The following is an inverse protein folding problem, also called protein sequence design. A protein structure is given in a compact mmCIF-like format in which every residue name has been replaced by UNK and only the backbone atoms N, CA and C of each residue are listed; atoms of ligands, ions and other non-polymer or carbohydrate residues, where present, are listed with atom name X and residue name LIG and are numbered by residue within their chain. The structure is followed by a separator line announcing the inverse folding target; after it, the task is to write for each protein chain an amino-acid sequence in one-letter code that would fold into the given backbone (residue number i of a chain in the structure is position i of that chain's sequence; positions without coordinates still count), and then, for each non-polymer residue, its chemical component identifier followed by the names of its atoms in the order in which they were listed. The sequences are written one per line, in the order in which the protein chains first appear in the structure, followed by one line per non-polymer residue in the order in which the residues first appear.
data_IF_483352807707
#
_entry.id   IF_483352807707
#
_cell.length_a   1.000
_cell.length_b   1.000
_cell.length_c   1.000
_cell.angle_alpha   90.00
_cell.angle_beta   90.00
_cell.angle_gamma   90.00
#
_symmetry.space_group_name_H-M   'P 1'
#
loop_
_entity.id
_entity.type
_entity.pdbx_description
1 polymer ?
#
# COMPACT_ATOMS: atom_id res chain seq x y z
N UNK A 1 6.77 -4.86 -18.15
CA UNK A 1 7.03 -4.21 -17.01
C UNK A 1 6.80 -5.29 -15.74
N UNK A 2 7.07 -4.38 -14.56
CA UNK A 2 6.56 -4.57 -13.45
C UNK A 2 5.23 -4.43 -13.52
N UNK A 3 4.06 -5.15 -12.89
CA UNK A 3 2.63 -4.82 -12.94
C UNK A 3 3.08 -3.49 -11.77
N UNK A 4 2.13 -2.09 -11.85
CA UNK A 4 2.07 -0.92 -11.22
C UNK A 4 0.52 -1.70 -9.86
N UNK A 5 1.16 -1.53 -8.19
CA UNK A 5 0.32 -2.05 -7.41
C UNK A 5 -0.42 -0.55 -7.06
N UNK A 6 -1.38 -0.78 -6.61
CA UNK A 6 -2.27 0.68 -5.78
C UNK A 6 -2.70 -0.16 -4.19
N UNK A 7 -2.64 0.80 -3.62
CA UNK A 7 -3.59 0.88 -2.28
C UNK A 7 -4.98 1.82 -2.44
N UNK A 8 -5.94 1.37 -2.00
CA UNK A 8 -7.03 2.30 -1.89
C UNK A 8 -7.49 3.04 -0.49
N UNK A 9 -7.21 4.16 -0.20
CA UNK A 9 -7.80 4.96 0.76
C UNK A 9 -8.97 5.31 0.55
N UNK A 10 -10.13 5.46 1.15
CA UNK A 10 -11.44 6.41 1.33
C UNK A 10 -10.49 7.74 1.87
N UNK A 11 -11.01 9.06 1.32
CA UNK A 11 -10.77 10.38 1.58
C UNK A 11 -12.44 11.22 1.99
N UNK A 12 -12.35 12.19 2.56
CA UNK A 12 -13.74 12.94 2.95
C UNK A 12 -12.79 14.49 3.12
N UNK A 13 -14.10 15.38 3.24
CA UNK A 13 -14.35 16.47 3.11
C UNK A 13 -14.03 16.80 4.95
N UNK A 14 -13.88 16.84 5.80
CA UNK A 14 -14.37 17.49 7.11
C UNK A 14 -14.57 18.97 7.39
N UNK A 15 -15.45 19.40 7.98
CA UNK A 15 -15.51 20.63 8.29
C UNK A 15 -14.48 20.76 9.40
N UNK A 16 -13.85 22.00 8.86
CA UNK A 16 -13.19 22.77 9.86
C UNK A 16 -13.71 23.17 11.07
N UNK A 17 -13.33 23.27 12.03
CA UNK A 17 -13.76 23.69 13.71
C UNK A 17 -13.48 24.76 13.70
N UNK A 18 -12.24 25.12 13.12
CA UNK A 18 -11.74 26.85 13.69
C UNK A 18 -12.70 27.66 12.56
N UNK A 19 -12.98 27.68 11.81
CA UNK A 19 -13.78 27.89 10.72
C UNK A 19 -15.56 28.36 11.01
N UNK A 20 -16.09 29.87 10.77
CA UNK A 20 -16.91 30.26 11.26
C UNK A 20 -17.91 29.31 10.22
N UNK A 21 -19.02 28.88 10.24
CA UNK A 21 -20.41 28.30 9.62
C UNK A 21 -20.18 28.90 8.52
N UNK A 22 -21.03 30.59 8.57
CA UNK A 22 -21.16 31.56 7.43
C UNK A 22 -20.36 31.46 6.22
N UNK A 23 -18.85 30.88 6.61
CA UNK A 23 -18.23 31.40 5.39
C UNK A 23 -17.55 29.97 5.00
N UNK A 24 -18.62 29.13 5.07
CA UNK A 24 -18.32 27.56 4.66
C UNK A 24 -18.87 27.62 3.40
N UNK A 25 -18.45 26.94 2.35
CA UNK A 25 -18.75 26.86 1.22
C UNK A 25 -19.91 25.14 1.40
N UNK A 26 -20.51 25.24 0.55
CA UNK A 26 -21.54 24.42 0.09
C UNK A 26 -20.63 22.64 0.16
N UNK A 27 -21.28 21.85 0.76
CA UNK A 27 -20.45 20.58 0.53
C UNK A 27 -20.01 20.31 -1.14
N UNK A 28 -21.16 20.26 -1.88
CA UNK A 28 -21.12 20.23 -3.90
C UNK A 28 -19.84 20.90 -4.17
N UNK A 29 -19.72 22.13 -3.68
CA UNK A 29 -18.78 23.31 -3.79
C UNK A 29 -17.36 23.03 -3.64
N UNK A 30 -16.87 22.42 -2.25
CA UNK A 30 -15.55 21.89 -1.93
C UNK A 30 -15.26 20.78 -2.83
N UNK A 31 -16.32 19.94 -3.35
CA UNK A 31 -15.74 18.88 -4.29
C UNK A 31 -14.98 19.54 -5.71
N UNK A 32 -16.03 20.52 -6.05
CA UNK A 32 -15.26 21.06 -7.26
C UNK A 32 -14.19 21.97 -7.41
N UNK A 33 -14.56 22.68 -6.16
CA UNK A 33 -12.99 23.08 -5.72
C UNK A 33 -11.48 22.77 -5.39
N UNK A 34 -11.79 21.11 -5.22
CA UNK A 34 -10.82 20.84 -4.63
C UNK A 34 -10.60 19.74 -6.29
N UNK A 35 -11.28 19.21 -7.21
CA UNK A 35 -10.74 19.07 -9.01
C UNK A 35 -10.04 20.18 -9.24
N UNK A 36 -11.00 21.72 -8.82
CA UNK A 36 -10.15 22.52 -9.92
C UNK A 36 -8.51 23.07 -9.02
N UNK A 37 -8.21 21.95 -7.68
CA UNK A 37 -6.56 22.67 -7.36
C UNK A 37 -5.37 21.54 -8.63
N UNK A 38 -6.51 20.77 -9.53
CA UNK A 38 -5.64 19.93 -11.06
C UNK A 38 -5.72 20.42 -12.02
N UNK A 39 -5.11 20.77 -12.74
CA UNK A 39 -5.17 21.12 -13.96
C UNK A 39 -4.05 20.28 -14.87
N UNK A 40 -4.81 19.52 -16.04
CA UNK A 40 -3.86 18.50 -16.74
C UNK A 40 -2.58 19.44 -17.83
N UNK A 41 -1.31 18.62 -16.84
CA UNK A 41 -0.29 19.84 -17.66
C UNK A 41 0.43 20.62 -16.57
N UNK A 42 -0.43 20.86 -15.31
CA UNK A 42 0.26 21.96 -14.44
C UNK A 42 0.95 21.12 -13.65
N UNK A 43 1.74 21.93 -12.83
CA UNK A 43 2.47 21.24 -11.54
C UNK A 43 1.59 21.74 -10.07
N UNK A 44 1.49 20.89 -9.12
CA UNK A 44 1.36 21.53 -8.05
C UNK A 44 2.42 21.11 -7.23
N UNK A 45 2.67 22.61 -6.48
CA UNK A 45 3.94 22.91 -5.47
C UNK A 45 3.00 22.04 -4.08
N UNK A 46 4.21 20.79 -3.22
CA UNK A 46 3.99 20.66 -2.39
C UNK A 46 4.74 20.57 -1.55
N UNK A 47 4.57 21.07 0.02
CA UNK A 47 5.79 21.13 0.89
C UNK A 47 5.82 19.78 1.73
N UNK A 48 6.96 19.31 2.18
CA UNK A 48 7.18 17.54 2.50
C UNK A 48 8.24 18.40 3.33
N UNK A 49 8.60 17.37 4.46
CA UNK A 49 9.58 17.35 5.45
C UNK A 49 10.92 16.37 5.09
N UNK A 50 12.17 17.10 5.16
CA UNK A 50 13.47 16.27 4.90
C UNK A 50 14.35 16.47 6.45
N UNK A 51 14.06 15.67 7.22
CA UNK A 51 14.68 15.70 8.45
C UNK A 51 14.37 17.00 9.31
N UNK A 52 14.97 17.86 9.32
CA UNK A 52 14.70 19.23 10.34
C UNK A 52 14.26 19.81 9.25
N UNK A 53 14.28 20.23 7.79
CA UNK A 53 13.78 21.53 6.65
C UNK A 53 12.76 20.88 6.29
N UNK A 54 11.78 22.06 5.76
CA UNK A 54 10.59 21.74 4.42
C UNK A 54 11.33 22.08 3.31
N UNK A 55 11.00 21.00 2.87
CA UNK A 55 11.47 21.33 1.14
C UNK A 55 10.16 21.86 0.16
N UNK A 56 10.00 22.37 -1.17
CA UNK A 56 8.80 22.20 -1.80
C UNK A 56 9.20 21.69 -3.10
N UNK A 57 8.52 20.91 -3.72
CA UNK A 57 8.55 19.79 -4.59
C UNK A 57 7.00 19.86 -5.55
N UNK A 58 8.05 20.13 -6.86
CA UNK A 58 7.25 20.56 -8.05
C UNK A 58 6.02 19.08 -8.15
N UNK A 59 4.92 19.05 -8.35
CA UNK A 59 4.06 17.81 -8.34
C UNK A 59 3.57 17.69 -9.56
N UNK A 60 3.59 16.76 -10.59
CA UNK A 60 2.55 17.02 -11.86
C UNK A 60 1.38 16.39 -11.89
N UNK A 61 0.34 17.41 -12.60
CA UNK A 61 -0.48 16.55 -12.65
C UNK A 61 -0.90 16.04 -14.00
N UNK A 62 -1.00 15.08 -14.12
CA UNK A 62 -0.72 14.03 -15.33
C UNK A 62 -1.94 14.10 -16.55
N UNK A 63 -3.27 14.11 -15.80
CA UNK A 63 -3.93 13.86 -16.36
C UNK A 63 -5.63 14.19 -15.32
N UNK A 64 -6.63 14.77 -16.04
CA UNK A 64 -8.02 15.25 -15.37
C UNK A 64 -8.74 15.09 -15.94
N UNK A 65 -9.79 13.93 -16.16
CA UNK A 65 -11.36 13.44 -16.58
C UNK A 65 -12.48 12.99 -16.08
N UNK A 66 -13.58 14.25 -16.80
CA UNK A 66 -14.94 13.89 -15.29
C UNK A 66 -14.13 14.14 -14.12
N UNK A 67 -14.15 13.06 -12.90
CA UNK A 67 -13.86 13.33 -11.81
C UNK A 67 -12.55 12.42 -11.38
N UNK A 68 -12.25 12.05 -12.21
CA UNK A 68 -10.98 10.91 -12.11
C UNK A 68 -9.67 12.57 -12.69
N UNK A 69 -8.69 12.22 -11.15
CA UNK A 69 -7.80 12.88 -11.24
C UNK A 69 -6.07 11.87 -11.11
N UNK A 70 -5.48 12.01 -11.86
CA UNK A 70 -3.83 11.15 -12.15
C UNK A 70 -2.90 12.23 -11.69
N UNK A 71 -2.24 12.00 -10.43
CA UNK A 71 -1.50 13.03 -10.05
C UNK A 71 -0.16 12.46 -9.56
N UNK A 72 0.84 12.84 -9.93
CA UNK A 72 2.35 12.40 -9.87
C UNK A 72 2.95 13.22 -8.65
N UNK A 73 3.16 12.50 -7.36
CA UNK A 73 3.87 12.93 -6.39
C UNK A 73 5.34 12.33 -6.08
N UNK A 74 6.14 13.39 -6.43
CA UNK A 74 7.85 13.51 -5.88
C UNK A 74 8.37 13.41 -4.50
N UNK A 75 9.13 11.96 -4.40
CA UNK A 75 10.03 12.19 -3.66
C UNK A 75 11.18 12.96 -3.68
N UNK A 76 11.59 13.66 -2.69
CA UNK A 76 13.06 14.07 -2.75
C UNK A 76 13.73 12.89 -1.71
N UNK A 77 14.47 12.44 -2.85
CA UNK A 77 15.59 11.26 -2.69
C UNK A 77 16.94 11.38 -3.30
N UNK A 78 17.69 11.18 -2.28
CA UNK A 78 18.82 11.15 -3.17
C UNK A 78 19.39 9.99 -3.31
N UNK A 79 20.22 9.80 -4.58
CA UNK A 79 20.57 8.77 -5.20
C UNK A 79 22.20 8.33 -4.86
N UNK A 80 22.70 7.36 -4.04
CA UNK A 80 23.67 7.75 -3.91
C UNK A 80 24.40 5.97 -5.28
N UNK A 81 25.47 6.73 -5.49
CA UNK A 81 26.25 5.95 -6.80
C UNK A 81 27.60 5.64 -6.07
N UNK A 82 28.41 4.62 -6.56
CA UNK A 82 29.66 4.40 -6.46
C UNK A 82 29.90 4.19 -7.82
N UNK A 83 31.11 5.55 -8.05
CA UNK A 83 31.27 5.68 -9.16
C UNK A 83 33.05 5.96 -9.29
N UNK A 84 33.94 5.27 -10.28
CA UNK A 84 35.32 5.03 -10.06
C UNK A 84 36.41 6.60 -10.31
N UNK A 85 36.64 6.59 -9.67
CA UNK A 85 37.51 7.90 -9.09
C UNK A 85 39.10 8.10 -10.31
N UNK A 86 38.87 7.11 -11.41
CA UNK A 86 40.12 7.46 -12.05
C UNK A 86 41.25 6.92 -11.68
N UNK A 87 41.67 6.74 -10.62
CA UNK A 87 42.64 6.47 -9.76
C UNK A 87 42.92 4.95 -9.20
N UNK A 88 43.99 4.37 -9.37
CA UNK A 88 44.02 2.97 -8.85
C UNK A 88 45.05 2.50 -7.70
N UNK A 89 44.36 1.81 -6.42
CA UNK A 89 45.58 1.46 -5.81
C UNK A 89 45.71 -0.33 -5.54
N UNK A 90 47.00 -0.69 -6.21
CA UNK A 90 47.14 -2.09 -6.62
C UNK A 90 46.72 -2.63 -7.21
N UNK A 91 46.38 -1.84 -8.68
CA UNK A 91 45.91 -2.35 -9.75
C UNK A 91 44.63 -2.70 -9.79
N UNK A 92 43.61 -2.08 -8.84
CA UNK A 92 42.43 -2.03 -8.82
C UNK A 92 41.42 -0.75 -8.91
N UNK A 93 40.51 0.18 -9.78
CA UNK A 93 40.10 0.91 -9.84
C UNK A 93 39.55 1.53 -8.35
N UNK A 94 39.82 2.45 -8.06
CA UNK A 94 39.30 3.14 -6.69
C UNK A 94 38.01 3.39 -7.02
N UNK A 95 37.29 3.52 -6.05
CA UNK A 95 36.05 3.80 -6.16
C UNK A 95 35.26 4.67 -4.87
N UNK A 96 34.79 5.85 -5.76
CA UNK A 96 33.99 7.04 -4.05
C UNK A 96 32.69 7.00 -4.71
N UNK A 97 31.69 6.98 -3.47
CA UNK A 97 29.81 7.31 -3.30
C UNK A 97 29.80 8.62 -3.60
N UNK A 98 29.39 9.06 -4.82
CA UNK A 98 29.03 10.35 -4.75
C UNK A 98 27.40 10.40 -4.90
N UNK A 99 26.83 11.76 -4.48
CA UNK A 99 25.47 11.46 -4.32
C UNK A 99 24.65 12.44 -5.13
N UNK A 100 23.57 11.93 -5.60
CA UNK A 100 23.27 13.00 -6.66
C UNK A 100 21.53 13.27 -6.47
N UNK A 101 20.99 14.16 -6.59
CA UNK A 101 19.51 14.51 -6.44
C UNK A 101 18.68 13.55 -7.39
N UNK A 102 17.61 13.36 -7.15
CA UNK A 102 16.79 12.40 -7.88
C UNK A 102 15.03 12.60 -7.04
N UNK A 103 14.27 12.32 -7.86
CA UNK A 103 12.95 12.94 -7.96
C UNK A 103 11.80 11.88 -8.25
N UNK A 104 12.35 10.48 -7.55
CA UNK A 104 11.12 9.24 -7.77
C UNK A 104 9.88 9.56 -7.44
N UNK A 105 8.75 9.33 -8.37
CA UNK A 105 7.88 9.60 -7.95
C UNK A 105 6.37 8.46 -7.72
N UNK A 106 5.39 8.46 -7.54
CA UNK A 106 4.51 7.13 -7.38
C UNK A 106 3.46 8.54 -7.91
N UNK A 107 2.33 7.49 -8.40
CA UNK A 107 0.76 7.54 -9.18
C UNK A 107 -0.11 7.75 -7.95
N UNK A 108 -0.83 8.95 -8.11
CA UNK A 108 -2.34 8.81 -6.72
C UNK A 108 -3.21 9.26 -7.81
N UNK A 109 -4.27 7.96 -7.71
CA UNK A 109 -5.32 8.22 -8.28
C UNK A 109 -6.53 8.75 -7.62
N UNK A 110 -7.16 10.18 -7.95
CA UNK A 110 -8.08 10.48 -7.25
C UNK A 110 -9.28 10.05 -7.87
N UNK A 111 -10.69 9.79 -7.23
CA UNK A 111 -11.66 9.63 -7.82
C UNK A 111 -12.83 10.53 -6.71
N UNK A 112 -13.28 11.75 -7.36
CA UNK A 112 -14.17 12.20 -7.12
C UNK A 112 -15.39 12.56 -7.42
N UNK A 113 -16.08 11.20 -7.72
CA UNK A 113 -17.19 11.27 -8.10
C UNK A 113 -18.21 11.19 -6.78
N UNK A 114 -19.55 12.08 -7.31
CA UNK A 114 -20.61 11.98 -6.14
C UNK A 114 -20.93 10.69 -5.33
N UNK A 115 -20.92 10.94 -4.15
CA UNK A 115 -21.09 9.60 -2.74
C UNK A 115 -19.53 8.37 -3.56
N UNK A 116 -18.82 8.76 -4.10
CA UNK A 116 -17.54 8.00 -4.41
C UNK A 116 -16.10 8.75 -4.21
N UNK A 117 -15.48 8.74 -3.07
CA UNK A 117 -14.38 9.76 -2.77
C UNK A 117 -13.61 8.37 -2.30
N UNK A 118 -12.57 8.12 -2.87
CA UNK A 118 -11.53 7.31 -3.36
C UNK A 118 -10.28 7.49 -3.33
N UNK A 119 -8.94 7.64 -2.89
CA UNK A 119 -7.50 7.65 -3.42
C UNK A 119 -7.27 6.32 -3.62
N UNK A 120 -6.95 6.05 -5.29
CA UNK A 120 -5.93 5.04 -5.21
C UNK A 120 -4.19 5.59 -5.20
N UNK A 121 -3.64 4.88 -4.45
CA UNK A 121 -1.79 5.45 -4.41
C UNK A 121 -0.95 3.83 -4.73
N UNK A 122 -0.36 4.57 -5.35
CA UNK A 122 0.76 3.66 -6.36
C UNK A 122 1.77 3.16 -5.09
N UNK A 123 2.10 1.78 -4.61
CA UNK A 123 2.79 0.80 -4.00
C UNK A 123 4.37 0.80 -4.52
N UNK A 124 5.01 1.69 -4.27
CA UNK A 124 6.52 1.71 -5.35
C UNK A 124 7.50 2.29 -4.26
N UNK A 125 8.51 1.14 -3.93
CA UNK A 125 9.23 1.18 -3.36
C UNK A 125 10.58 2.26 -3.81
N UNK A 126 10.75 2.30 -4.69
CA UNK A 126 11.43 3.15 -5.21
C UNK A 126 11.16 4.76 -4.56
N UNK A 127 9.87 5.25 -4.63
CA UNK A 127 9.18 6.50 -3.36
C UNK A 127 8.59 6.33 -2.50
N UNK A 128 9.03 7.17 -1.60
CA UNK A 128 8.31 7.09 -0.15
C UNK A 128 8.59 5.59 0.34
N UNK A 129 9.57 4.94 0.06
CA UNK A 129 9.94 3.37 0.33
C UNK A 129 8.31 2.64 0.26
N UNK A 130 7.75 3.01 -0.50
CA UNK A 130 6.47 2.30 -0.61
C UNK A 130 5.12 2.36 0.73
N UNK A 131 5.63 3.54 1.60
CA UNK A 131 4.65 3.68 3.01
C UNK A 131 3.91 4.71 2.72
N UNK A 132 2.27 3.92 3.01
CA UNK A 132 1.18 4.82 2.44
C UNK A 132 0.89 5.81 3.19
N UNK A 133 0.98 6.05 4.34
CA UNK A 133 0.93 6.69 5.65
C UNK A 133 1.97 7.95 5.46
N UNK A 134 2.93 7.76 4.97
CA UNK A 134 4.03 9.12 4.59
C UNK A 134 3.09 9.84 3.23
N UNK A 135 2.91 9.46 2.55
CA UNK A 135 2.46 9.69 1.65
C UNK A 135 0.74 10.58 2.26
N UNK A 136 -0.49 9.53 2.51
CA UNK A 136 -1.47 10.49 2.98
C UNK A 136 -0.83 11.51 4.13
N UNK A 137 -0.19 11.71 4.56
CA UNK A 137 0.42 12.18 5.90
C UNK A 137 0.32 13.73 4.66
N UNK A 138 1.59 13.44 3.70
CA UNK A 138 1.81 14.83 2.39
C UNK A 138 0.80 15.30 2.34
N UNK A 139 -0.07 14.52 1.23
CA UNK A 139 -1.54 14.50 1.47
C UNK A 139 -2.39 15.67 1.86
N UNK A 140 -2.52 15.38 3.39
CA UNK A 140 -3.41 15.68 4.41
C UNK A 140 -2.54 17.18 4.46
N UNK A 141 -1.99 17.37 4.67
CA UNK A 141 -0.95 18.34 5.33
C UNK A 141 -0.90 19.73 4.12
N UNK A 142 -0.58 19.68 2.61
CA UNK A 142 -0.66 20.56 1.46
C UNK A 142 -2.34 20.69 1.72
N UNK A 143 -3.22 19.31 1.59
CA UNK A 143 -4.92 19.54 1.13
C UNK A 143 -5.35 20.50 2.51
N UNK A 144 -5.15 20.32 3.38
CA UNK A 144 -6.08 20.81 4.46
C UNK A 144 -5.16 22.22 4.02
N UNK A 145 -3.77 22.76 3.79
CA UNK A 145 -3.16 24.28 3.70
C UNK A 145 -4.34 24.89 2.92
N UNK A 146 -4.75 24.31 1.21
CA UNK A 146 -4.84 24.72 0.25
C UNK A 146 -6.44 25.37 0.18
N UNK A 147 -7.34 24.04 1.18
CA UNK A 147 -8.86 24.10 0.99
C UNK A 147 -8.96 24.34 2.02
N UNK A 148 -8.57 24.78 3.38
CA UNK A 148 -8.72 25.45 5.13
C UNK A 148 -9.60 26.76 4.67
N UNK A 149 -9.14 27.95 3.57
CA UNK A 149 -9.97 28.97 3.21
C UNK A 149 -11.36 28.83 2.96
N UNK A 150 -11.81 26.92 2.41
CA UNK A 150 -13.33 26.74 2.27
C UNK A 150 -14.14 26.70 3.28
N UNK A 151 -13.31 26.29 4.80
CA UNK A 151 -13.88 25.79 5.65
C UNK A 151 -13.88 24.44 6.02
N UNK A 152 -12.85 23.62 5.05
CA UNK A 152 -13.01 22.49 5.12
C UNK A 152 -11.48 21.52 5.45
N UNK A 153 -11.24 20.62 5.72
CA UNK A 153 -9.78 19.72 5.68
C UNK A 153 -10.02 18.44 5.03
N UNK A 154 -9.08 18.14 4.72
CA UNK A 154 -9.12 16.38 3.80
C UNK A 154 -8.50 15.47 4.88
N UNK A 155 -9.54 14.41 5.38
CA UNK A 155 -8.81 13.51 5.98
C UNK A 155 -8.61 11.80 4.72
N UNK A 156 -7.76 11.10 5.22
CA UNK A 156 -7.69 9.81 4.43
C UNK A 156 -7.67 8.16 5.34
N UNK A 157 -8.43 7.81 4.87
CA UNK A 157 -8.93 6.60 6.38
C UNK A 157 -8.31 5.67 4.97
N UNK A 158 -7.39 4.44 5.69
CA UNK A 158 -6.81 3.13 5.15
C UNK A 158 -8.37 2.34 5.18
N UNK A 159 -8.21 1.50 3.92
CA UNK A 159 -9.19 0.85 3.76
C UNK A 159 -8.60 -0.84 3.97
N UNK A 160 -9.36 -1.19 4.88
CA UNK A 160 -9.00 -2.55 5.87
C UNK A 160 -9.99 -3.87 5.21
N UNK A 161 -10.04 -4.99 4.64
CA UNK A 161 -10.53 -5.84 4.49
C UNK A 161 -10.70 -6.96 5.84
N UNK A 162 -12.03 -6.81 6.59
CA UNK A 162 -12.45 -7.76 7.46
C UNK A 162 -12.84 -8.89 6.26
N UNK A 163 -12.25 -9.90 6.07
CA UNK A 163 -11.90 -11.70 5.40
C UNK A 163 -11.13 -12.15 6.22
N UNK A 164 -11.53 -13.83 5.99
CA UNK A 164 -10.53 -14.43 6.41
C UNK A 164 -9.66 -14.41 5.17
N UNK A 165 -8.29 -14.39 5.45
CA UNK A 165 -7.50 -13.87 4.77
C UNK A 165 -7.64 -14.97 3.80
N UNK A 166 -7.56 -16.06 3.49
CA UNK A 166 -7.84 -17.08 2.68
C UNK A 166 -9.48 -17.10 1.45
N UNK A 167 -10.37 -16.33 1.85
CA UNK A 167 -11.33 -16.20 1.36
C UNK A 167 -11.15 -14.96 0.15
N UNK A 168 -10.01 -13.99 0.50
CA UNK A 168 -9.38 -12.81 -0.45
C UNK A 168 -8.42 -13.60 -1.15
N UNK A 169 -7.42 -14.59 -1.25
CA UNK A 169 -6.94 -15.56 -1.74
C UNK A 169 -7.09 -15.93 -2.79
N UNK A 170 -8.61 -17.02 -2.21
CA UNK A 170 -9.25 -17.90 -2.97
C UNK A 170 -10.04 -17.27 -4.12
N UNK A 171 -10.61 -15.94 -3.56
CA UNK A 171 -10.92 -14.59 -4.92
C UNK A 171 -9.96 -14.22 -6.12
N UNK A 172 -9.06 -14.37 -5.46
CA UNK A 172 -8.00 -13.60 -5.99
C UNK A 172 -7.35 -14.33 -7.47
N UNK A 173 -7.28 -15.91 -6.97
CA UNK A 173 -6.92 -16.79 -7.80
C UNK A 173 -7.40 -17.04 -8.98
N UNK A 174 -9.20 -17.73 -7.92
CA UNK A 174 -10.39 -17.62 -8.87
C UNK A 174 -11.11 -16.53 -9.71
N UNK A 175 -10.98 -15.22 -9.25
CA UNK A 175 -11.30 -14.29 -10.54
C UNK A 175 -10.25 -13.44 -11.31
N UNK A 176 -9.24 -13.31 -10.85
CA UNK A 176 -7.94 -12.51 -11.57
C UNK A 176 -6.83 -14.01 -11.95
N UNK A 177 -7.23 -15.48 -12.50
CA UNK A 177 -6.13 -16.80 -12.85
C UNK A 177 -5.04 -16.22 -12.03
N UNK A 178 -5.15 -16.16 -10.98
CA UNK A 178 -4.02 -15.93 -9.91
C UNK A 178 -3.32 -17.52 -9.48
N UNK A 179 -2.61 -17.20 -8.73
CA UNK A 179 -1.72 -18.63 -7.67
C UNK A 179 -1.00 -18.54 -6.88
N UNK A 180 -1.17 -19.16 -5.48
CA UNK A 180 0.33 -18.86 -4.54
C UNK A 180 0.93 -19.70 -4.99
N UNK A 181 2.41 -18.37 -4.68
CA UNK A 181 3.13 -18.60 -5.18
C UNK A 181 4.31 -18.91 -4.32
N UNK A 182 4.03 -18.45 -2.81
CA UNK A 182 4.56 -18.52 -1.95
C UNK A 182 3.56 -18.47 -0.67
N UNK A 183 3.85 -19.09 0.23
CA UNK A 183 3.52 -18.79 1.88
C UNK A 183 4.65 -18.67 3.04
N UNK A 184 4.75 -17.47 3.54
CA UNK A 184 5.99 -17.46 4.81
C UNK A 184 5.37 -16.69 5.55
N UNK A 185 6.11 -17.21 6.90
CA UNK A 185 6.07 -16.91 8.36
C UNK A 185 6.81 -15.68 8.74
N UNK A 186 6.36 -14.83 9.14
CA UNK A 186 7.91 -13.75 10.24
C UNK A 186 7.30 -13.35 11.84
N UNK A 187 8.32 -13.65 12.37
CA UNK A 187 8.20 -13.67 13.47
C UNK A 187 8.82 -12.30 14.01
N UNK A 188 8.31 -11.43 14.65
CA UNK A 188 8.99 -10.53 15.14
C UNK A 188 9.01 -10.62 17.02
N UNK A 189 10.59 -10.66 17.19
CA UNK A 189 10.53 -10.45 18.64
C UNK A 189 10.18 -9.16 19.22
N UNK A 190 9.21 -9.11 20.18
CA UNK A 190 8.92 -8.20 21.36
C UNK A 190 10.64 -7.68 22.11
N UNK A 191 11.09 -6.55 21.78
CA UNK A 191 11.97 -5.76 22.56
C UNK A 191 12.11 -6.07 24.16
N UNK A 192 11.17 -6.58 24.98
CA UNK A 192 11.12 -6.60 26.29
C UNK A 192 10.71 -7.24 27.17
N UNK A 193 9.87 -8.64 26.55
CA UNK A 193 9.35 -9.87 27.40
C UNK A 193 10.09 -10.97 28.04
N UNK A 194 11.16 -11.56 28.67
CA UNK A 194 12.17 -12.57 29.34
C UNK A 194 11.58 -13.34 29.91
N UNK A 195 10.11 -13.83 29.89
CA UNK A 195 9.45 -15.16 30.29
C UNK A 195 9.39 -16.34 28.64
N UNK A 196 10.15 -16.89 28.92
CA UNK A 196 9.76 -18.40 28.20
C UNK A 196 8.87 -19.22 28.21
N UNK A 197 8.32 -19.52 27.58
CA UNK A 197 7.41 -20.42 27.46
C UNK A 197 8.02 -21.96 27.43
N UNK A 198 7.62 -23.30 28.20
CA UNK A 198 8.34 -24.53 27.80
C UNK A 198 7.69 -25.37 26.70
N UNK A 199 7.94 -25.74 25.58
CA UNK A 199 7.80 -26.55 24.55
C UNK A 199 8.18 -28.10 24.23
N UNK A 200 8.77 -28.76 25.09
CA UNK A 200 9.35 -29.93 25.04
C UNK A 200 8.66 -31.12 24.43
N UNK A 201 7.37 -30.52 24.10
CA UNK A 201 6.39 -31.69 23.51
C UNK A 201 6.18 -31.91 21.93
N UNK A 202 6.78 -30.67 21.38
CA UNK A 202 5.45 -30.63 19.97
C UNK A 202 6.75 -31.04 18.71
N UNK A 203 6.95 -31.86 18.43
CA UNK A 203 7.85 -32.41 17.48
C UNK A 203 8.06 -31.76 15.94
N UNK A 204 7.06 -31.14 15.69
CA UNK A 204 6.92 -30.38 13.99
C UNK A 204 8.07 -29.34 14.27
N UNK A 205 7.86 -28.32 15.18
CA UNK A 205 8.34 -27.18 15.41
C UNK A 205 9.68 -26.56 16.36
N UNK A 206 9.85 -28.01 17.01
CA UNK A 206 11.18 -27.91 17.73
C UNK A 206 12.16 -28.19 17.07
N UNK A 207 12.26 -28.69 15.75
CA UNK A 207 13.13 -28.95 14.87
C UNK A 207 13.39 -27.58 13.78
N UNK A 208 12.48 -26.52 13.89
CA UNK A 208 12.36 -25.47 13.11
C UNK A 208 13.03 -24.29 14.08
N UNK A 209 12.88 -24.47 15.44
CA UNK A 209 13.25 -23.35 16.32
C UNK A 209 14.66 -23.92 17.01
N UNK A 210 14.90 -25.29 17.09
CA UNK A 210 16.42 -25.62 17.01
C UNK A 210 17.41 -25.26 16.54
N UNK A 211 16.78 -25.17 15.04
CA UNK A 211 17.53 -24.85 14.03
C UNK A 211 18.39 -23.08 14.15
N UNK A 212 17.06 -22.70 14.34
CA UNK A 212 17.18 -20.88 14.42
C UNK A 212 17.84 -21.17 15.56
N UNK A 213 18.06 -21.32 16.91
CA UNK A 213 18.59 -21.59 17.76
C UNK A 213 19.97 -21.75 18.18
N UNK A 214 20.29 -22.89 17.74
CA UNK A 214 21.53 -23.06 17.69
C UNK A 214 22.66 -22.20 16.43
N UNK A 215 21.81 -21.30 15.40
CA UNK A 215 22.75 -20.05 14.50
C UNK A 215 22.49 -19.11 15.12
N UNK A 216 21.80 -18.90 16.70
CA UNK A 216 22.00 -17.14 16.68
C UNK A 216 20.56 -16.60 15.57
N UNK A 217 19.72 -17.32 15.02
CA UNK A 217 19.72 -16.56 14.31
C UNK A 217 18.37 -15.15 14.47
N UNK A 218 18.61 -13.73 13.94
CA UNK A 218 17.69 -13.07 14.51
C UNK A 218 16.57 -12.85 13.62
N UNK A 219 16.40 -14.17 12.91
CA UNK A 219 14.56 -14.03 11.96
C UNK A 219 14.67 -15.74 11.81
N UNK A 220 13.62 -16.46 12.07
CA UNK A 220 13.78 -18.01 11.62
C UNK A 220 12.53 -17.51 10.42
N UNK A 221 12.48 -18.09 9.39
CA UNK A 221 12.06 -18.23 8.11
C UNK A 221 11.34 -19.16 7.97
N UNK A 222 9.98 -19.62 7.81
CA UNK A 222 9.29 -20.86 7.17
C UNK A 222 9.15 -20.40 6.12
N UNK A 223 9.38 -20.83 4.54
CA UNK A 223 8.71 -20.92 3.33
C UNK A 223 8.43 -21.91 2.47
N UNK A 224 7.22 -21.84 1.90
CA UNK A 224 6.88 -22.75 0.59
C UNK A 224 7.01 -22.18 -0.55
N UNK A 225 7.89 -22.80 -1.76
CA UNK A 225 7.16 -22.29 -3.17
C UNK A 225 6.71 -23.57 -3.46
N UNK A 226 5.80 -22.94 -4.52
CA UNK A 226 5.13 -23.77 -5.38
C UNK A 226 4.95 -23.92 -6.65
N UNK A 227 5.01 -24.59 -7.21
CA UNK A 227 4.56 -24.83 -8.62
C UNK A 227 3.71 -24.30 -9.53
N UNK A 228 3.21 -23.84 -10.48
CA UNK A 228 1.98 -23.68 -11.42
C UNK A 228 1.22 -25.13 -11.17
N UNK A 229 1.59 -25.69 -11.16
CA UNK A 229 0.45 -27.31 -10.67
C UNK A 229 0.45 -27.55 -9.49
N UNK A 230 0.31 -26.94 -8.52
CA UNK A 230 0.47 -27.29 -7.55
C UNK A 230 -1.32 -27.60 -6.99
N UNK A 231 -1.79 -28.71 -6.52
CA UNK A 231 -3.12 -28.83 -6.04
C UNK A 231 -3.31 -28.19 -5.23
N UNK A 232 -4.92 -27.50 -5.37
CA UNK A 232 -5.66 -26.43 -4.26
C UNK A 232 -5.57 -27.32 -3.36
N UNK A 233 -5.18 -28.42 -2.96
CA UNK A 233 -5.57 -29.30 -1.30
C UNK A 233 -4.15 -28.97 -0.91
N UNK A 234 -3.17 -29.14 -1.71
CA UNK A 234 -1.49 -29.08 -1.21
C UNK A 234 -1.56 -27.79 -0.51
N UNK A 235 -1.66 -26.80 -1.07
CA UNK A 235 -1.61 -25.16 -0.70
C UNK A 235 -2.64 -25.09 0.71
N UNK A 236 -3.89 -25.68 0.25
CA UNK A 236 -4.55 -25.37 1.37
C UNK A 236 -3.63 -26.06 2.65
N UNK A 237 -3.54 -27.48 2.61
CA UNK A 237 -3.09 -28.14 3.62
C UNK A 237 -1.47 -27.37 4.68
N UNK A 238 -1.18 -26.77 3.71
CA UNK A 238 0.35 -26.48 4.07
C UNK A 238 -0.15 -25.01 5.13
N UNK A 239 -1.40 -24.24 4.51
CA UNK A 239 -1.56 -22.93 4.68
C UNK A 239 -2.35 -23.54 6.05
N UNK A 240 -3.12 -24.39 6.03
CA UNK A 240 -3.65 -25.04 7.57
C UNK A 240 -2.54 -24.95 8.83
N UNK A 241 -1.32 -25.84 8.14
CA UNK A 241 -0.44 -25.77 9.27
C UNK A 241 0.47 -24.55 9.51
N UNK A 242 0.46 -24.14 8.18
CA UNK A 242 0.77 -22.47 8.76
C UNK A 242 0.03 -21.57 9.61
N UNK A 243 -1.55 -21.54 9.86
CA UNK A 243 -2.55 -21.18 10.58
C UNK A 243 -2.28 -21.81 11.84
N UNK A 244 -1.95 -23.31 12.18
CA UNK A 244 -1.83 -23.67 13.29
C UNK A 244 -0.64 -23.45 14.07
N UNK A 245 0.42 -23.04 13.12
CA UNK A 245 2.19 -22.40 13.70
C UNK A 245 1.31 -21.14 14.29
N UNK A 246 0.19 -20.34 13.65
CA UNK A 246 -0.35 -18.88 14.06
C UNK A 246 -0.91 -18.50 15.07
N UNK A 247 -1.62 -20.03 15.42
CA UNK A 247 -2.24 -19.83 16.66
C UNK A 247 -1.13 -19.73 17.79
N UNK A 248 -0.19 -20.74 17.66
CA UNK A 248 0.90 -20.70 18.71
C UNK A 248 1.43 -19.22 18.73
N UNK A 249 1.60 -18.43 17.38
CA UNK A 249 1.87 -17.39 17.50
C UNK A 249 0.91 -16.58 17.64
N UNK A 250 -0.32 -16.68 18.05
CA UNK A 250 -1.30 -15.39 18.64
C UNK A 250 -0.85 -15.58 19.97
N UNK A 251 -0.19 -16.28 20.58
CA UNK A 251 0.55 -16.18 22.10
C UNK A 251 1.76 -14.93 22.21
N UNK A 252 2.10 -14.75 20.64
CA UNK A 252 3.24 -13.95 20.55
C UNK A 252 3.80 -13.09 19.20
N UNK A 253 4.24 -11.91 18.97
CA UNK A 253 3.81 -11.43 17.25
C UNK A 253 4.38 -11.77 16.78
N UNK A 254 3.65 -12.57 15.35
CA UNK A 254 3.80 -13.34 14.04
C UNK A 254 3.29 -12.52 12.84
N UNK A 255 3.35 -12.77 12.32
CA UNK A 255 2.73 -12.68 10.68
C UNK A 255 3.13 -13.33 9.81
N UNK A 256 1.85 -13.86 9.21
CA UNK A 256 1.50 -14.21 8.10
C UNK A 256 1.49 -13.89 6.60
N UNK A 257 2.69 -14.36 5.31
CA UNK A 257 2.40 -13.77 4.51
C UNK A 257 2.00 -15.00 2.99
N UNK A 258 1.28 -14.38 2.57
CA UNK A 258 0.96 -15.11 1.46
C UNK A 258 1.35 -14.63 -0.07
N UNK A 259 2.22 -14.75 -0.71
CA UNK A 259 2.86 -14.25 -2.34
C UNK A 259 2.27 -14.69 -3.04
N UNK A 260 1.54 -14.25 -3.97
CA UNK A 260 0.41 -14.38 -5.38
C UNK A 260 0.84 -14.43 -6.35
N UNK A 261 1.37 -14.88 -7.26
CA UNK A 261 1.83 -14.83 -8.80
C UNK A 261 1.75 -13.58 -9.16
N UNK A 262 0.71 -13.00 -9.38
CA UNK A 262 0.03 -11.47 -10.29
C UNK A 262 0.08 -10.89 -8.71
N UNK A 263 -1.02 -11.07 -8.20
CA UNK A 263 -1.39 -10.38 -6.65
C UNK A 263 -0.82 -9.90 -5.86
N UNK A 264 1.03 -10.18 -5.60
CA UNK A 264 1.38 -9.52 -4.72
C UNK A 264 1.49 -10.64 -3.51
N UNK A 265 2.32 -10.17 -1.97
CA UNK A 265 1.95 -10.38 -0.98
C UNK A 265 0.76 -9.96 -0.69
N UNK A 266 -0.14 -11.05 0.33
CA UNK A 266 -1.02 -10.63 1.38
C UNK A 266 -0.49 -11.00 2.77
N UNK A 267 -0.87 -10.04 3.44
CA UNK A 267 0.08 -10.21 4.87
C UNK A 267 -1.21 -11.25 5.57
N UNK A 268 -1.89 -12.26 5.83
CA UNK A 268 -2.91 -12.95 7.08
C UNK A 268 -3.28 -12.78 8.05
N UNK A 269 -3.17 -11.43 8.29
CA UNK A 269 -3.74 -10.62 9.68
C UNK A 269 -5.42 -10.57 9.73
N UNK A 270 -6.10 -10.52 10.98
CA UNK A 270 -7.50 -10.44 11.33
C UNK A 270 -7.81 -9.41 9.99
N UNK A 271 -7.28 -8.27 9.53
CA UNK A 271 -7.48 -7.21 9.02
C UNK A 271 -6.08 -7.65 7.35
N UNK A 272 -6.97 -7.05 6.72
CA UNK A 272 -5.79 -7.35 5.14
C UNK A 272 -5.88 -5.72 4.53
N UNK A 273 -5.11 -5.19 4.51
CA UNK A 273 -4.64 -4.25 3.10
C UNK A 273 -4.93 -4.57 1.62
N UNK A 274 -6.01 -4.05 1.26
CA UNK A 274 -6.32 -4.96 -0.53
C UNK A 274 -5.21 -4.25 -1.32
N UNK A 275 -4.40 -5.05 -2.22
CA UNK A 275 -3.34 -4.29 -3.04
C UNK A 275 -4.11 -5.11 -4.58
N UNK A 276 -4.96 -3.80 -5.49
CA UNK A 276 -5.28 -3.61 -6.69
C UNK A 276 -4.12 -3.53 -8.10
N UNK A 277 -4.19 -4.23 -9.01
CA UNK A 277 -3.15 -4.46 -9.69
C UNK A 277 -3.77 -3.78 -10.76
N UNK A 278 -3.01 -2.22 -11.66
CA UNK A 278 -3.55 -1.43 -12.69
C UNK A 278 -2.75 -2.32 -13.96
N UNK A 279 -4.24 -2.12 -15.03
CA UNK A 279 -3.65 -2.92 -16.38
C UNK A 279 -2.58 -1.96 -17.17
N UNK A 280 -2.06 -2.82 -17.93
CA UNK A 280 -0.88 -1.68 -18.60
C UNK A 280 -1.56 -0.80 -19.35
N UNK A 281 -0.43 0.12 -19.53
CA UNK A 281 -1.30 1.18 -20.02
C UNK A 281 -2.48 2.24 -19.79
N UNK A 282 -3.19 1.51 -18.29
CA UNK A 282 -4.12 2.40 -18.14
C UNK A 282 -4.19 3.46 -18.05
N UNK A 283 -3.38 4.29 -17.48
CA UNK A 283 -2.99 5.90 -17.14
C UNK A 283 -2.52 6.21 -18.82
N UNK A 284 -1.63 6.02 -19.55
CA UNK A 284 -1.63 6.43 -20.29
C UNK A 284 -2.43 6.38 -21.43
N UNK A 285 -3.45 5.49 -21.82
CA UNK A 285 -4.64 5.21 -22.21
C UNK A 285 -5.82 6.30 -21.48
N UNK A 286 -5.74 6.68 -20.62
CA UNK A 286 -6.73 7.34 -19.65
C UNK A 286 -6.05 8.56 -19.82
N UNK A 287 -4.81 9.28 -20.60
CA UNK A 287 -3.87 10.67 -20.97
C UNK A 287 -4.66 11.09 -22.36
N UNK A 288 -4.15 9.89 -23.20
CA UNK A 288 -4.84 10.21 -24.28
C UNK A 288 -6.29 9.62 -24.91
N UNK A 289 -7.03 9.90 -23.75
CA UNK A 289 -8.62 9.92 -24.36
C UNK A 289 -9.59 8.35 -24.63
N UNK A 290 -8.50 7.27 -25.01
CA UNK A 290 -9.04 6.03 -25.54
C UNK A 290 -9.91 5.75 -24.11
N UNK A 291 -11.09 5.29 -25.19
CA UNK A 291 -12.19 4.45 -24.52
C UNK A 291 -12.32 2.98 -24.67
N UNK A 292 -12.62 1.68 -24.00
CA UNK A 292 -12.86 0.58 -24.00
C UNK A 292 -13.80 0.20 -25.02
N UNK A 293 -14.80 1.23 -25.02
CA UNK A 293 -16.12 0.76 -26.19
C UNK A 293 -16.27 2.19 -26.85
N UNK A 294 -16.43 1.29 -27.91
CA UNK A 294 -17.11 2.19 -29.31
C UNK A 294 -18.23 2.62 -29.19
N UNK A 295 -19.24 2.86 -27.87
CA UNK A 295 -20.73 3.26 -27.92
C UNK A 295 -20.89 4.28 -26.50
N UNK A 296 -19.55 3.70 -25.61
CA UNK A 296 -19.42 4.40 -24.33
C UNK A 296 -18.18 4.51 -23.75
N UNK A 297 -18.13 5.83 -23.26
CA UNK A 297 -16.65 7.20 -23.28
C UNK A 297 -16.75 6.06 -21.97
N UNK A 298 -16.04 5.44 -21.62
CA UNK A 298 -15.40 4.48 -20.48
C UNK A 298 -13.94 4.40 -20.31
N UNK A 299 -12.83 4.69 -20.03
CA UNK A 299 -11.67 4.53 -19.86
C UNK A 299 -11.28 3.05 -19.34
N UNK A 300 -10.06 2.76 -19.82
CA UNK A 300 -9.45 1.02 -18.80
C UNK A 300 -9.59 1.63 -17.19
N UNK A 301 -9.08 3.02 -17.18
CA UNK A 301 -8.71 3.41 -16.00
C UNK A 301 -9.39 3.41 -15.37
N UNK A 302 -10.81 4.03 -15.35
CA UNK A 302 -12.02 4.39 -15.15
C UNK A 302 -13.02 2.61 -14.95
N UNK A 303 -12.72 2.08 -15.77
CA UNK A 303 -13.69 0.80 -15.48
C UNK A 303 -13.02 -0.12 -14.33
N UNK A 304 -11.23 -0.06 -14.36
CA UNK A 304 -10.56 -0.81 -13.24
C UNK A 304 -10.89 -0.14 -11.47
N UNK A 305 -10.90 1.47 -11.65
CA UNK A 305 -11.42 2.17 -10.84
C UNK A 305 -12.59 1.44 -10.18
N UNK A 306 -13.42 1.42 -11.10
CA UNK A 306 -15.18 0.89 -10.82
C UNK A 306 -14.87 -0.75 -10.03
N UNK A 307 -14.04 -1.29 -10.82
CA UNK A 307 -14.33 -2.65 -9.78
C UNK A 307 -13.54 -2.86 -8.92
N UNK A 308 -12.29 -1.73 -8.76
CA UNK A 308 -11.33 -2.32 -7.33
C UNK A 308 -13.01 -1.59 -6.29
N UNK A 309 -13.44 -0.83 -6.55
CA UNK A 309 -14.08 -0.57 -5.54
C UNK A 309 -15.74 -1.28 -5.19
N UNK A 310 -15.74 -1.79 -6.16
CA UNK A 310 -16.91 -2.45 -6.10
C UNK A 310 -16.25 -3.67 -5.25
N UNK A 311 -15.30 -4.43 -5.59
CA UNK A 311 -14.98 -5.45 -4.44
C UNK A 311 -14.68 -5.32 -3.30
N UNK A 312 -14.05 -4.22 -3.00
CA UNK A 312 -14.26 -3.09 -1.63
C UNK A 312 -15.38 -2.77 -0.93
N UNK A 313 -16.31 -2.24 -1.63
CA UNK A 313 -17.73 -2.40 -1.40
C UNK A 313 -18.53 -4.15 -0.94
N UNK A 314 -18.10 -4.98 -1.92
CA UNK A 314 -18.77 -6.28 -1.22
C UNK A 314 -17.69 -6.66 -0.26
N UNK A 315 -16.67 -5.94 0.65
CA UNK A 315 -16.54 -6.60 1.70
C UNK A 315 -16.57 -5.35 2.81
N UNK A 316 -17.14 -4.68 2.79
CA UNK A 316 -17.27 -3.64 3.81
C UNK A 316 -18.71 -3.95 4.95
N UNK A 317 -19.13 -5.27 4.89
CA UNK A 317 -20.45 -5.26 5.62
C UNK A 317 -19.65 -5.99 7.14
N UNK A 318 -18.23 -5.57 7.45
CA UNK A 318 -17.51 -6.20 9.03
C UNK A 318 -16.90 -4.63 9.30
N UNK A 319 -17.58 -3.44 9.36
CA UNK A 319 -16.75 -1.94 9.71
C UNK A 319 -17.05 -1.93 11.21
N UNK A 320 -17.11 -2.63 11.93
CA UNK A 320 -16.58 -2.86 13.60
C UNK A 320 -15.18 -2.82 13.37
N UNK A 321 -14.47 -1.91 13.82
CA UNK A 321 -12.71 -2.80 14.29
C UNK A 321 -13.19 -3.26 15.32
N UNK A 322 -12.03 -4.91 15.40
CA UNK A 322 -11.61 -5.62 16.28
C UNK A 322 -11.07 -4.84 17.35
N UNK A 323 -12.10 -4.79 18.23
CA UNK A 323 -11.66 -4.35 19.59
C UNK A 323 -9.97 -4.99 19.64
N UNK A 324 -9.49 -4.20 19.23
CA UNK A 324 -8.04 -4.34 20.21
C UNK A 324 -7.69 -5.26 21.20
N UNK A 325 -7.26 -6.97 21.25
CA UNK A 325 -7.43 -7.76 22.66
C UNK A 325 -6.34 -7.01 23.56
N UNK A 326 -6.43 -5.88 24.03
CA UNK A 326 -5.94 -5.60 25.02
C UNK A 326 -5.99 -7.35 26.17
N UNK A 327 -4.63 -7.66 26.93
CA UNK A 327 -4.20 -9.00 27.61
C UNK A 327 -5.29 -8.92 28.47
N UNK A 328 -6.49 -9.83 29.16
CA UNK A 328 -7.26 -9.51 30.64
C UNK A 328 -5.74 -9.39 31.28
N UNK A 329 -5.84 -8.14 31.95
CA UNK A 329 -4.39 -8.25 33.56
C UNK A 329 -4.87 -9.48 33.85
N UNK A 330 -4.43 -10.40 34.05
CA UNK A 330 -3.91 -11.42 35.38
C UNK A 330 -2.91 -10.85 35.98
#
# INVERSE_FOLDING_TARGET
MKQQKYIFCRYSFQEDPDTIPNKRVAKEEIRKRFTGLFHAGEKLTMYMKKGKADVSLRNDTFAVRKDIIVFRLNDDKDLKRTLPTGTTTNAVDDYEETTETSYPFCHIIFFNQPGMQYVAIEKKAGAFYGKIDKITKILKQNFDRMIKVLGYTVNFEEIYMQAMAWDVVKRKCRENNDYVTQVCLTAKRDKDNTKYSDYTRNSNINGFIEEGMENEAKEVFAGYKYDKEASEQSVKNIIDKMFYINKFIENNECEIKVKLSKSGIICLNEEVVPMYFLPERAIENFLIGSSISATEDVSTLEEWLKNSINDIKKTEDATTPPQKLTRPRQ
#
